data_IF_001074729201
#
_entry.id   IF_001074729201
#
_cell.length_a   1.000
_cell.length_b   1.000
_cell.length_c   1.000
_cell.angle_alpha   90.00
_cell.angle_beta   90.00
_cell.angle_gamma   90.00
#
_symmetry.space_group_name_H-M   'P 1'
#
loop_
_entity.id
_entity.type
_entity.pdbx_description
1 polymer ?
#
# COMPACT_ATOMS: atom_id res chain seq x y z
N UNK A 1 23.68 -13.67 -8.65
CA UNK A 1 22.35 -14.31 -7.93
C UNK A 1 21.94 -13.37 -6.82
N UNK A 2 20.93 -12.49 -6.65
CA UNK A 2 20.67 -12.30 -5.17
C UNK A 2 20.28 -13.01 -4.44
N UNK A 3 20.52 -12.62 -3.14
CA UNK A 3 20.38 -13.48 -2.14
C UNK A 3 18.41 -12.89 -1.40
N UNK A 4 17.78 -13.80 -1.10
CA UNK A 4 16.40 -13.10 -0.35
C UNK A 4 16.68 -13.19 1.01
N UNK A 5 16.22 -11.91 1.41
CA UNK A 5 16.55 -11.48 2.65
C UNK A 5 15.23 -10.97 2.98
N UNK A 6 14.70 -11.30 4.66
CA UNK A 6 14.28 -10.70 5.26
C UNK A 6 14.55 -9.50 5.86
N UNK A 7 13.90 -8.76 5.77
CA UNK A 7 14.55 -7.16 6.38
C UNK A 7 14.21 -6.73 7.53
N UNK A 8 14.99 -6.12 8.43
CA UNK A 8 15.30 -6.01 10.17
C UNK A 8 15.31 -4.68 10.13
N UNK A 9 15.56 -4.54 11.47
CA UNK A 9 15.72 -2.61 11.61
C UNK A 9 17.62 -2.47 11.50
N UNK A 10 18.31 -1.61 10.83
CA UNK A 10 19.52 -1.24 10.13
C UNK A 10 19.35 -1.52 8.62
N UNK A 11 18.43 -2.07 7.97
CA UNK A 11 18.25 -2.17 6.82
C UNK A 11 17.41 -0.58 5.77
N UNK A 12 17.14 0.07 7.06
CA UNK A 12 16.12 1.25 6.29
C UNK A 12 17.03 2.06 5.23
N UNK A 13 18.09 2.38 5.37
CA UNK A 13 18.79 3.23 4.44
C UNK A 13 18.59 1.57 3.34
N UNK A 14 19.39 0.96 3.23
CA UNK A 14 19.33 0.14 2.12
C UNK A 14 17.78 0.35 1.40
N UNK A 15 17.07 -0.04 2.02
CA UNK A 15 15.70 -0.05 1.08
C UNK A 15 15.17 1.21 0.64
N UNK A 16 15.29 2.64 1.87
CA UNK A 16 15.15 3.94 0.81
C UNK A 16 15.98 3.85 -0.03
N UNK A 17 17.29 3.85 -0.36
CA UNK A 17 17.94 3.71 -1.65
C UNK A 17 17.70 3.16 -2.95
N UNK A 18 16.88 2.07 -2.28
CA UNK A 18 16.35 1.75 -3.40
C UNK A 18 15.07 1.93 -3.99
N UNK A 19 14.34 2.16 -2.90
CA UNK A 19 12.59 3.14 -3.51
C UNK A 19 12.82 4.12 -4.06
N UNK A 20 13.63 5.41 -3.01
CA UNK A 20 13.24 6.78 -3.61
C UNK A 20 13.28 6.94 -4.62
N UNK A 21 14.38 6.63 -5.54
CA UNK A 21 14.10 6.86 -7.51
C UNK A 21 13.47 6.18 -7.80
N UNK A 22 12.22 5.40 -6.96
CA UNK A 22 10.89 5.01 -7.74
C UNK A 22 9.60 5.32 -6.79
N UNK A 23 9.77 6.65 -6.38
CA UNK A 23 8.89 7.47 -5.22
C UNK A 23 7.55 7.33 -5.86
N UNK A 24 7.54 7.62 -7.31
CA UNK A 24 5.82 7.28 -7.32
C UNK A 24 4.80 6.07 -7.26
N UNK A 25 5.87 5.17 -7.62
CA UNK A 25 5.36 3.60 -7.55
C UNK A 25 5.93 2.86 -5.91
N UNK A 26 6.35 3.63 -5.34
CA UNK A 26 6.58 2.87 -3.99
C UNK A 26 6.39 3.77 -3.01
N UNK A 27 5.58 4.28 -2.97
CA UNK A 27 5.07 5.35 -1.96
C UNK A 27 4.48 4.64 -0.47
N UNK A 28 3.65 3.95 -0.64
CA UNK A 28 3.19 2.86 0.16
C UNK A 28 4.13 2.01 0.96
N UNK A 29 5.14 1.46 0.07
CA UNK A 29 6.05 0.80 1.14
C UNK A 29 7.18 1.72 1.72
N UNK A 30 7.46 3.12 1.42
CA UNK A 30 8.32 3.89 1.61
C UNK A 30 7.62 4.77 3.04
N UNK A 31 6.21 4.98 2.98
CA UNK A 31 5.07 5.22 4.20
C UNK A 31 5.06 4.29 5.14
N UNK A 32 4.97 2.96 5.12
CA UNK A 32 4.60 2.35 6.01
C UNK A 32 5.80 1.75 6.80
N UNK A 33 7.55 1.72 6.09
CA UNK A 33 8.43 1.58 6.43
C UNK A 33 8.76 2.61 7.60
N UNK A 34 8.43 3.84 6.89
CA UNK A 34 8.96 4.98 8.10
C UNK A 34 8.01 5.37 9.15
N UNK A 35 6.78 4.49 9.09
CA UNK A 35 5.85 5.24 10.35
C UNK A 35 5.93 3.84 11.12
N UNK A 36 6.33 2.51 10.57
CA UNK A 36 6.15 1.23 11.38
C UNK A 36 7.22 0.66 11.81
N UNK A 37 8.76 0.90 10.96
CA UNK A 37 10.27 0.03 11.01
C UNK A 37 9.28 -1.27 9.72
N UNK A 38 10.68 -1.87 9.73
CA UNK A 38 10.75 -2.69 9.41
C UNK A 38 10.57 -4.01 9.91
N UNK A 39 9.64 -4.12 11.58
CA UNK A 39 9.37 -5.34 11.94
C UNK A 39 7.89 -5.63 11.90
N UNK A 40 7.61 -6.22 11.43
CA UNK A 40 6.43 -7.62 11.60
C UNK A 40 5.75 -7.56 12.40
N UNK A 41 4.60 -7.01 13.52
CA UNK A 41 3.89 -6.94 14.68
C UNK A 41 2.65 -7.07 14.46
N UNK A 42 2.30 -7.64 13.65
CA UNK A 42 0.71 -7.58 13.52
C UNK A 42 -0.16 -6.24 12.98
N UNK A 43 0.57 -5.29 13.65
CA UNK A 43 -0.23 -3.77 14.33
C UNK A 43 -0.50 -2.93 12.70
N UNK A 44 -1.15 -2.11 12.62
CA UNK A 44 -1.43 -1.34 11.54
C UNK A 44 -0.08 -1.00 11.04
N UNK A 45 -0.42 -0.72 9.44
CA UNK A 45 1.19 -0.12 8.72
C UNK A 45 2.25 -1.17 8.63
N UNK A 46 2.14 -2.54 10.17
CA UNK A 46 3.72 -3.18 9.87
C UNK A 46 3.24 -4.70 8.74
N UNK A 47 4.32 -4.89 8.65
CA UNK A 47 4.50 -6.05 7.53
C UNK A 47 5.78 -6.75 7.25
N UNK A 48 6.20 -7.84 6.85
CA UNK A 48 6.99 -8.25 6.38
C UNK A 48 7.69 -8.01 5.22
N UNK A 49 9.06 -7.69 5.43
CA UNK A 49 9.65 -7.15 3.72
C UNK A 49 10.63 -8.38 3.39
N UNK A 50 10.59 -9.37 2.14
CA UNK A 50 11.37 -9.76 2.00
C UNK A 50 12.05 -8.88 0.53
N UNK A 51 13.27 -8.84 0.50
CA UNK A 51 14.50 -8.18 -0.34
C UNK A 51 15.57 -9.47 -0.87
N UNK A 52 15.52 -9.01 -2.53
CA UNK A 52 16.07 -9.14 -3.00
C UNK A 52 17.07 -8.22 -2.96
N UNK A 53 19.00 -8.97 -2.41
CA UNK A 53 19.88 -8.39 -2.38
C UNK A 53 21.19 -9.15 -3.05
N UNK A 54 21.93 -8.35 -3.86
CA UNK A 54 23.17 -8.01 -4.56
C UNK A 54 24.23 -7.59 -4.48
N UNK A 55 25.42 -7.84 -4.42
CA UNK A 55 26.40 -6.99 -3.79
C UNK A 55 26.27 -5.64 -2.70
N UNK A 56 25.67 -6.29 -1.81
CA UNK A 56 24.59 -5.61 -0.62
C UNK A 56 23.70 -4.48 -0.94
N UNK A 57 23.32 -4.38 -2.37
CA UNK A 57 22.40 -3.78 -3.01
C UNK A 57 20.85 -4.33 -2.39
N UNK A 58 19.70 -3.61 -2.57
CA UNK A 58 18.51 -4.03 -2.61
C UNK A 58 18.22 -3.86 -4.00
N UNK A 59 18.35 -5.02 -5.08
CA UNK A 59 17.26 -5.21 -6.58
C UNK A 59 15.53 -5.33 -6.35
N UNK A 60 15.74 -6.00 -5.28
CA UNK A 60 13.53 -5.59 -5.14
C UNK A 60 13.53 -5.84 -3.64
N UNK A 61 12.07 -5.84 -3.46
CA UNK A 61 11.73 -5.89 -2.50
C UNK A 61 9.80 -6.37 -2.78
N UNK A 62 9.59 -7.31 -1.82
CA UNK A 62 7.75 -7.09 -1.54
C UNK A 62 7.89 -7.37 0.03
N UNK A 63 6.56 -6.69 0.05
CA UNK A 63 6.20 -6.50 1.84
C UNK A 63 4.20 -7.41 1.99
N UNK A 64 4.52 -8.03 2.71
CA UNK A 64 3.22 -8.93 3.59
C UNK A 64 3.09 -7.77 4.39
N UNK A 65 1.54 -7.16 4.34
CA UNK A 65 1.11 -6.47 5.05
C UNK A 65 -0.29 -6.53 6.43
N UNK A 66 -0.42 -5.98 7.80
CA UNK A 66 -1.03 -6.65 8.78
C UNK A 66 -2.63 -6.66 7.94
N UNK A 67 -2.70 -6.01 6.73
CA UNK A 67 -4.16 -6.14 6.28
C UNK A 67 -4.13 -7.65 5.04
N UNK A 68 -2.97 -7.85 4.93
CA UNK A 68 -2.76 -9.46 4.29
C UNK A 68 -2.60 -9.03 2.14
N UNK A 69 -2.22 -7.67 2.24
CA UNK A 69 -1.68 -6.90 0.88
C UNK A 69 -0.18 -7.32 0.89
N UNK A 70 0.08 -8.00 -0.31
CA UNK A 70 1.26 -7.76 -0.73
C UNK A 70 1.46 -6.38 -1.67
N UNK A 71 2.68 -5.71 -1.10
CA UNK A 71 3.41 -4.77 -2.23
C UNK A 71 4.33 -4.71 -2.79
N UNK A 72 4.71 -4.75 -3.85
CA UNK A 72 5.84 -5.13 -4.70
C UNK A 72 6.26 -4.03 -5.49
N UNK A 73 8.02 -4.30 -5.61
CA UNK A 73 8.50 -3.37 -6.55
C UNK A 73 9.68 -4.31 -6.88
N UNK A 74 10.03 -5.01 -8.17
CA UNK A 74 11.29 -5.78 -8.46
C UNK A 74 11.12 -5.69 -9.59
N UNK A 75 12.07 -6.08 -10.86
CA UNK A 75 11.83 -6.68 -11.65
C UNK A 75 11.41 -8.18 -11.40
N UNK A 76 10.62 -8.65 -12.63
CA UNK A 76 9.68 -9.53 -12.80
C UNK A 76 10.04 -11.60 -12.17
N UNK A 77 11.92 -11.10 -12.60
CA UNK A 77 11.96 -12.80 -12.45
C UNK A 77 12.78 -12.91 -10.97
N UNK A 78 11.82 -11.49 -10.00
CA UNK A 78 12.54 -11.74 -8.49
C UNK A 78 11.20 -11.85 -7.62
N UNK A 79 10.00 -11.75 -8.69
CA UNK A 79 8.46 -11.79 -7.71
C UNK A 79 8.54 -12.93 -6.40
N UNK A 80 8.69 -14.24 -7.47
CA UNK A 80 8.00 -15.09 -7.30
C UNK A 80 8.89 -15.61 -5.83
N UNK A 81 10.25 -15.46 -5.79
CA UNK A 81 10.76 -15.89 -4.19
C UNK A 81 10.40 -14.81 -3.81
N UNK A 82 10.47 -13.71 -3.63
CA UNK A 82 9.87 -12.30 -2.93
C UNK A 82 8.66 -12.77 -2.00
N UNK A 83 8.09 -12.69 -2.81
CA UNK A 83 6.23 -12.68 -2.38
C UNK A 83 5.89 -14.01 -1.39
N UNK A 84 7.09 -15.30 -1.82
CA UNK A 84 6.59 -16.59 -1.42
C UNK A 84 7.61 -16.61 0.00
N UNK A 85 8.62 -15.67 -0.18
CA UNK A 85 9.46 -15.51 1.35
C UNK A 85 8.67 -14.03 2.18
N UNK A 86 8.14 -12.96 1.97
CA UNK A 86 6.98 -12.91 2.52
C UNK A 86 6.13 -12.94 3.15
N UNK A 87 5.35 -13.60 2.72
CA UNK A 87 3.87 -14.94 2.91
C UNK A 87 4.78 -15.60 4.13
N UNK A 88 5.52 -15.93 3.84
CA UNK A 88 6.20 -17.48 4.63
C UNK A 88 6.48 -16.70 6.05
N UNK A 89 6.72 -15.57 5.91
CA UNK A 89 7.70 -14.80 6.94
C UNK A 89 6.27 -14.41 7.79
N UNK A 90 5.66 -13.64 7.24
CA UNK A 90 4.30 -13.32 7.69
C UNK A 90 3.53 -14.34 8.56
N UNK A 91 3.45 -15.08 7.58
CA UNK A 91 2.25 -16.62 8.12
C UNK A 91 0.91 -16.21 7.99
N UNK A 92 0.62 -14.97 7.24
CA UNK A 92 -0.99 -14.30 6.51
C UNK A 92 -1.18 -15.10 5.65
N UNK A 93 -2.30 -15.36 5.26
CA UNK A 93 -3.56 -15.40 3.91
C UNK A 93 -2.81 -13.75 3.51
N UNK A 94 -2.82 -14.24 1.91
CA UNK A 94 -2.85 -13.00 0.76
C UNK A 94 -4.34 -12.72 0.58
N UNK A 95 -4.16 -11.54 0.87
CA UNK A 95 -5.67 -10.75 0.80
C UNK A 95 -5.77 -10.11 -0.18
N UNK A 96 -4.73 -9.50 -1.20
CA UNK A 96 -4.41 -8.48 -1.86
C UNK A 96 -3.00 -8.32 -2.85
N UNK A 97 -3.19 -7.77 -4.01
CA UNK A 97 -1.66 -7.62 -4.29
C UNK A 97 -1.80 -6.11 -4.82
N UNK A 98 -0.72 -4.94 -4.54
CA UNK A 98 -1.47 -3.49 -5.02
C UNK A 98 0.38 -3.28 -5.61
N UNK A 99 0.27 -2.98 -6.78
CA UNK A 99 1.55 -2.48 -7.47
C UNK A 99 1.76 -1.97 -9.25
N UNK A 100 2.61 -1.68 -9.36
CA UNK A 100 2.52 -1.61 -10.94
C UNK A 100 2.08 -3.04 -11.39
N UNK A 101 0.89 -2.91 -12.87
CA UNK A 101 0.20 -3.64 -12.96
C UNK A 101 1.06 -4.50 -13.92
N UNK A 102 2.10 -5.10 -14.24
CA UNK A 102 3.16 -6.03 -15.26
C UNK A 102 3.30 -7.13 -13.29
N UNK A 103 3.61 -6.25 -12.55
CA UNK A 103 3.98 -6.80 -11.37
C UNK A 103 2.95 -7.54 -10.55
N UNK A 104 1.77 -7.17 -10.61
CA UNK A 104 0.26 -7.68 -9.85
C UNK A 104 -0.05 -8.63 -10.47
N UNK A 105 -0.15 -8.69 -11.99
CA UNK A 105 -0.25 -9.99 -12.76
C UNK A 105 0.72 -10.84 -12.86
N UNK A 106 1.89 -10.79 -12.63
CA UNK A 106 2.75 -11.95 -12.11
C UNK A 106 2.98 -12.58 -11.30
N UNK A 107 2.45 -11.64 -9.85
CA UNK A 107 2.42 -12.22 -8.68
C UNK A 107 0.98 -13.31 -9.03
N UNK A 108 0.04 -12.39 -9.29
CA UNK A 108 -1.41 -12.97 -9.52
C UNK A 108 -1.56 -14.24 -10.21
N UNK A 109 -0.73 -13.95 -11.26
CA UNK A 109 -0.33 -15.93 -11.86
C UNK A 109 -0.03 -17.17 -11.07
N UNK A 110 1.16 -16.34 -10.44
CA UNK A 110 1.98 -17.41 -9.11
C UNK A 110 1.27 -17.70 -8.31
N UNK A 111 0.35 -16.95 -7.81
CA UNK A 111 -0.55 -17.43 -6.61
C UNK A 111 -1.73 -18.15 -7.00
N UNK A 112 -1.86 -18.57 -8.21
CA UNK A 112 -3.31 -18.96 -9.08
C UNK A 112 -4.63 -19.00 -8.36
N UNK A 113 -4.75 -17.60 -8.22
CA UNK A 113 -6.04 -17.15 -7.80
C UNK A 113 -6.99 -17.64 -8.57
N UNK A 114 -8.23 -18.58 -8.00
CA UNK A 114 -9.43 -18.68 -9.03
C UNK A 114 -10.31 -17.32 -8.84
N UNK A 115 -10.38 -16.74 -10.02
CA UNK A 115 -11.38 -15.81 -10.62
C UNK A 115 -12.45 -15.37 -10.06
N UNK A 116 -12.85 -16.03 -9.67
CA UNK A 116 -14.03 -16.20 -8.56
C UNK A 116 -13.93 -15.91 -7.42
N UNK A 117 -12.82 -15.40 -6.60
CA UNK A 117 -12.76 -15.34 -5.62
C UNK A 117 -12.26 -13.80 -5.68
N UNK A 118 -11.93 -13.19 -6.70
CA UNK A 118 -11.42 -12.08 -6.93
C UNK A 118 -12.37 -10.94 -7.10
N UNK A 119 -12.23 -10.50 -5.83
CA UNK A 119 -13.71 -9.11 -5.49
C UNK A 119 -13.19 -7.95 -6.85
N UNK A 120 -11.98 -7.78 -6.92
CA UNK A 120 -11.52 -6.55 -7.45
C UNK A 120 -10.06 -6.93 -8.47
N UNK A 121 -10.47 -6.73 -9.72
CA UNK A 121 -9.19 -6.41 -10.46
C UNK A 121 -9.02 -5.61 -11.37
N UNK A 122 -8.10 -4.35 -11.10
CA UNK A 122 -8.50 -2.91 -11.88
C UNK A 122 -7.49 -2.25 -11.76
N UNK A 123 -6.97 -2.20 -13.23
CA UNK A 123 -5.25 -1.20 -13.31
C UNK A 123 -6.08 0.55 -13.40
N UNK A 124 -5.48 1.10 -12.22
CA UNK A 124 -5.94 2.40 -12.45
C UNK A 124 -4.43 3.32 -12.94
N UNK A 125 -4.73 4.83 -13.37
CA UNK A 125 -3.95 5.60 -13.57
C UNK A 125 -2.73 6.04 -11.87
N UNK A 126 -1.58 5.92 -12.31
CA UNK A 126 -0.84 6.34 -11.21
C UNK A 126 -0.30 8.05 -11.56
N UNK A 127 -1.02 9.43 -11.08
CA UNK A 127 -0.80 10.62 -12.01
C UNK A 127 0.52 11.07 -10.83
N UNK A 128 1.46 11.73 -10.99
CA UNK A 128 2.58 12.69 -10.30
C UNK A 128 2.58 14.16 -11.07
N UNK A 129 2.24 15.08 -9.72
CA UNK A 129 2.69 16.28 -10.08
C UNK A 129 3.71 16.62 -9.25
N UNK A 130 4.71 17.87 -10.58
CA UNK A 130 5.51 18.52 -9.80
C UNK A 130 5.07 19.76 -8.95
N UNK A 131 5.17 20.18 -7.70
CA UNK A 131 4.08 21.32 -7.02
C UNK A 131 4.32 22.74 -8.28
N UNK A 132 5.31 23.18 -8.30
CA UNK A 132 5.91 24.04 -9.46
C UNK A 132 4.82 23.97 -9.90
N UNK A 133 4.14 23.28 -10.97
CA UNK A 133 3.19 23.09 -11.82
C UNK A 133 1.70 22.82 -11.08
N UNK A 134 1.65 23.26 -9.99
CA UNK A 134 0.28 23.20 -9.44
C UNK A 134 -0.31 24.41 -9.79
N UNK A 135 -1.67 23.90 -10.16
CA UNK A 135 -2.71 25.42 -10.40
C UNK A 135 -3.95 25.54 -9.46
N UNK A 136 -4.19 27.01 -9.01
CA UNK A 136 -4.88 26.63 -8.18
C UNK A 136 -6.43 26.86 -8.72
N UNK A 137 -7.10 26.25 -8.81
CA UNK A 137 -8.59 26.39 -9.38
C UNK A 137 -9.05 27.78 -9.13
N UNK A 138 -9.83 28.37 -10.01
CA UNK A 138 -10.54 30.31 -9.67
C UNK A 138 -11.16 30.49 -8.04
N UNK A 139 -12.30 29.21 -8.05
CA UNK A 139 -12.74 29.79 -6.71
C UNK A 139 -11.98 29.65 -5.15
N UNK A 140 -10.90 29.09 -5.30
CA UNK A 140 -9.89 28.71 -4.13
C UNK A 140 -9.23 30.37 -4.41
N UNK A 141 -8.48 30.78 -5.42
CA UNK A 141 -8.26 31.89 -5.71
C UNK A 141 -8.51 33.18 -5.42
N UNK A 142 -9.84 33.18 -5.44
CA UNK A 142 -10.93 34.09 -5.74
C UNK A 142 -11.33 34.17 -3.89
N UNK A 143 -11.22 33.07 -3.48
CA UNK A 143 -11.55 32.66 -1.87
C UNK A 143 -13.25 32.45 -1.87
N UNK A 144 -13.97 32.10 -2.87
CA UNK A 144 -15.13 31.65 -2.64
C UNK A 144 -14.99 30.44 -1.95
N UNK A 145 -14.33 29.47 -2.19
CA UNK A 145 -14.54 28.32 -1.31
C UNK A 145 -12.78 28.52 -0.37
N UNK A 146 -12.88 28.10 0.45
CA UNK A 146 -11.69 27.60 1.35
C UNK A 146 -11.49 26.54 2.06
N UNK A 147 -10.65 25.52 2.12
CA UNK A 147 -10.04 24.43 2.98
C UNK A 147 -10.07 24.66 4.70
N UNK A 148 -10.50 24.07 5.35
CA UNK A 148 -10.35 23.88 6.71
C UNK A 148 -9.20 22.51 7.28
N UNK A 149 -9.20 22.63 8.62
CA UNK A 149 -8.79 21.02 9.14
C UNK A 149 -10.47 20.66 9.41
N UNK A 150 -10.35 18.81 9.73
CA UNK A 150 -11.47 18.41 10.02
C UNK A 150 -12.16 18.71 11.63
N UNK A 151 -12.94 19.00 11.97
CA UNK A 151 -13.35 18.95 13.68
C UNK A 151 -13.95 18.27 14.04
N UNK A 152 -14.33 17.88 15.24
CA UNK A 152 -15.03 16.53 15.94
C UNK A 152 -16.52 16.95 15.29
N UNK A 153 -16.67 17.97 15.07
CA UNK A 153 -18.26 18.01 14.36
C UNK A 153 -18.55 17.32 12.81
N UNK A 154 -17.52 17.24 12.55
CA UNK A 154 -17.73 16.75 10.92
C UNK A 154 -17.21 14.88 10.79
N UNK A 155 -17.09 14.23 12.23
CA UNK A 155 -17.06 12.98 12.06
C UNK A 155 -18.14 12.23 11.63
N UNK A 156 -19.19 13.11 12.02
CA UNK A 156 -20.59 11.77 11.35
C UNK A 156 -20.35 11.99 9.37
N UNK A 157 -20.38 13.16 9.06
CA UNK A 157 -20.45 13.07 7.85
C UNK A 157 -19.81 12.36 7.03
N UNK A 158 -18.12 12.39 7.94
CA UNK A 158 -16.80 11.95 7.28
C UNK A 158 -16.59 9.82 7.42
N UNK A 159 -17.42 10.01 8.41
CA UNK A 159 -17.64 8.32 8.32
C UNK A 159 -18.25 8.06 7.87
N UNK A 160 -19.78 8.70 7.28
CA UNK A 160 -21.11 8.47 5.91
C UNK A 160 -19.82 8.48 4.77
N UNK A 161 -19.51 9.39 4.14
CA UNK A 161 -18.75 9.38 3.17
C UNK A 161 -17.23 8.16 3.12
N UNK A 162 -16.33 7.95 4.49
CA UNK A 162 -15.69 6.96 4.39
C UNK A 162 -16.96 5.37 3.81
N UNK A 163 -17.75 5.01 4.78
CA UNK A 163 -18.37 4.19 4.42
C UNK A 163 -18.48 4.02 2.75
N UNK A 164 -19.52 4.72 2.17
CA UNK A 164 -19.86 4.83 1.01
C UNK A 164 -18.54 5.25 -0.21
N UNK A 165 -17.70 5.22 0.46
CA UNK A 165 -16.33 4.60 -0.26
C UNK A 165 -15.62 3.44 -0.42
N UNK A 166 -16.08 3.35 0.84
CA UNK A 166 -15.59 1.45 1.13
C UNK A 166 -16.65 0.77 -0.23
N UNK A 167 -18.13 0.96 -0.02
CA UNK A 167 -19.38 0.47 -0.64
C UNK A 167 -18.99 0.26 -2.46
N UNK A 168 -18.75 1.39 -2.60
CA UNK A 168 -18.95 1.78 -4.05
C UNK A 168 -17.30 1.52 -4.73
N UNK A 169 -16.38 1.90 -3.66
CA UNK A 169 -15.05 1.84 -5.18
C UNK A 169 -14.03 0.21 -4.55
N UNK A 170 -14.67 -0.29 -3.41
CA UNK A 170 -13.79 -1.45 -2.74
C UNK A 170 -15.19 -2.78 -2.87
N UNK A 171 -16.54 -2.48 -3.80
CA UNK A 171 -17.13 -3.43 -3.13
C UNK A 171 -17.30 -4.33 -1.91
N UNK A 172 -16.75 -3.34 -0.83
CA UNK A 172 -17.32 -3.93 0.52
C UNK A 172 -19.07 -3.85 0.83
N UNK A 173 -19.22 -4.83 1.63
CA UNK A 173 -20.54 -4.93 2.23
C UNK A 173 -21.06 -3.80 3.04
N UNK A 174 -22.29 -3.33 2.77
CA UNK A 174 -22.64 -1.80 3.83
C UNK A 174 -23.20 -2.93 5.18
N UNK A 175 -22.11 -3.16 6.25
CA UNK A 175 -22.56 -3.99 7.46
C UNK A 175 -22.51 -2.68 8.80
N UNK A 176 -22.97 -3.07 10.08
CA UNK A 176 -22.74 -2.31 11.15
C UNK A 176 -21.40 -2.07 11.31
N UNK A 177 -20.75 -3.34 11.31
CA UNK A 177 -18.98 -3.50 11.57
C UNK A 177 -18.01 -2.81 10.79
N UNK A 178 -18.33 -2.44 9.21
CA UNK A 178 -18.22 -1.88 8.09
C UNK A 178 -18.28 -0.31 8.71
N UNK A 179 -19.01 0.79 9.02
CA UNK A 179 -19.57 1.70 9.97
C UNK A 179 -19.06 1.73 10.64
N UNK A 180 -18.76 1.01 12.04
CA UNK A 180 -18.17 1.47 13.25
C UNK A 180 -16.48 1.37 12.97
N UNK A 181 -15.85 0.29 11.67
CA UNK A 181 -15.08 0.67 11.61
C UNK A 181 -14.11 2.27 11.26
N UNK A 182 -15.26 2.31 9.83
CA UNK A 182 -14.86 3.54 9.16
C UNK A 182 -15.28 4.75 9.99
N UNK A 183 -16.24 4.93 11.11
CA UNK A 183 -15.81 5.86 12.40
C UNK A 183 -15.00 6.15 12.70
N UNK A 184 -14.43 4.64 13.98
CA UNK A 184 -13.23 4.52 14.45
C UNK A 184 -12.05 5.24 14.05
N UNK A 185 -11.70 4.72 12.40
CA UNK A 185 -10.44 5.59 11.58
C UNK A 185 -10.78 7.35 11.60
N UNK A 186 -12.05 7.69 11.35
CA UNK A 186 -11.91 8.96 11.43
C UNK A 186 -11.78 9.99 13.10
N UNK A 187 -11.71 9.08 13.79
CA UNK A 187 -11.30 9.73 15.23
C UNK A 187 -9.97 9.91 15.67
N UNK A 188 -9.16 9.26 15.22
CA UNK A 188 -7.58 9.42 15.00
C UNK A 188 -6.61 10.58 14.08
#
# INVERSE_FOLDING_TARGET
MPTIKILAPGDQNALEAFLLPRLDSSIFLLNNSRASGLVDTGQRYTGAYAAAVENGSITGVVAHFWNGNLLCQAPLELLEPLWQSAVKASGRAVGGVVGPAQQVAAISAGLGMPTDRVQMDESEGLFSLALRELVTPEPLRAGAVHGRRMESRDLDLLAQWRTAYNVEALGAADTPELRQRCRADMER
#
